data_IF_857904538571
#
_entry.id   IF_857904538571
#
_cell.length_a   1.000
_cell.length_b   1.000
_cell.length_c   1.000
_cell.angle_alpha   90.00
_cell.angle_beta   90.00
_cell.angle_gamma   90.00
#
_symmetry.space_group_name_H-M   'P 1'
#
loop_
_entity.id
_entity.type
_entity.pdbx_description
1 polymer ?
#
# COMPACT_ATOMS: atom_id res chain seq x y z
N UNK A 1 31.64 -27.28 -8.04
CA UNK A 1 30.55 -27.56 -6.68
C UNK A 1 30.57 -27.10 -5.73
N UNK A 2 29.47 -25.63 -6.05
CA UNK A 2 29.36 -25.27 -4.06
C UNK A 2 27.82 -25.61 -4.29
N UNK A 3 28.23 -26.44 -2.76
CA UNK A 3 26.58 -26.50 -1.97
C UNK A 3 26.19 -24.80 -2.00
N UNK A 4 25.41 -24.88 -2.32
CA UNK A 4 24.03 -23.76 -1.97
C UNK A 4 23.62 -23.85 -0.60
N UNK A 5 24.16 -23.27 0.29
CA UNK A 5 24.32 -22.80 1.70
C UNK A 5 22.55 -22.21 1.68
N UNK A 6 21.19 -23.06 1.97
CA UNK A 6 20.35 -21.98 2.23
C UNK A 6 19.80 -21.89 3.83
N UNK A 7 18.94 -21.33 3.97
CA UNK A 7 18.67 -20.97 5.51
C UNK A 7 17.48 -22.26 5.80
N UNK A 8 17.08 -22.82 5.47
CA UNK A 8 16.72 -23.93 5.56
C UNK A 8 17.59 -25.15 5.76
N UNK A 9 18.52 -25.70 5.06
CA UNK A 9 19.80 -25.95 5.38
C UNK A 9 20.17 -26.12 7.00
N UNK A 10 20.15 -24.41 6.99
CA UNK A 10 20.88 -23.82 8.01
C UNK A 10 20.30 -24.36 9.43
N UNK A 11 19.35 -23.98 9.53
CA UNK A 11 18.27 -24.51 10.73
C UNK A 11 18.14 -26.10 11.14
N UNK A 12 18.22 -26.63 9.98
CA UNK A 12 18.36 -28.25 9.95
C UNK A 12 19.88 -28.41 10.73
N UNK A 13 20.78 -27.62 10.42
CA UNK A 13 22.13 -27.96 10.91
C UNK A 13 22.09 -27.24 12.42
N UNK A 14 21.63 -26.17 12.67
CA UNK A 14 21.56 -25.61 13.98
C UNK A 14 20.50 -26.70 15.13
N UNK A 15 19.53 -26.74 14.45
CA UNK A 15 18.50 -28.37 15.72
C UNK A 15 19.55 -28.94 15.70
N UNK A 16 20.27 -29.77 15.08
CA UNK A 16 20.72 -31.68 15.12
C UNK A 16 22.35 -31.04 15.52
N UNK A 17 23.20 -30.23 15.05
CA UNK A 17 24.94 -30.21 15.52
C UNK A 17 24.78 -29.10 16.19
N UNK A 18 23.79 -28.02 16.39
CA UNK A 18 24.15 -26.91 17.23
C UNK A 18 25.31 -25.98 16.66
N UNK A 19 25.86 -26.27 15.08
CA UNK A 19 26.60 -25.45 14.18
C UNK A 19 26.01 -25.68 12.93
N UNK A 20 26.26 -24.33 12.26
CA UNK A 20 26.14 -24.21 11.06
C UNK A 20 27.13 -23.19 10.45
N UNK A 21 27.26 -23.26 8.66
CA UNK A 21 28.06 -21.99 7.76
C UNK A 21 27.22 -21.26 7.52
N UNK A 22 27.21 -20.17 8.19
CA UNK A 22 26.24 -19.18 7.58
C UNK A 22 26.89 -17.85 6.57
N UNK A 23 26.16 -17.63 6.13
CA UNK A 23 26.22 -16.82 4.45
C UNK A 23 26.80 -15.65 5.12
N UNK A 24 28.38 -14.69 4.87
CA UNK A 24 28.55 -13.17 4.99
C UNK A 24 28.09 -11.96 3.67
N UNK A 25 27.62 -11.35 4.21
CA UNK A 25 26.78 -10.05 3.23
C UNK A 25 27.49 -9.15 3.18
N UNK A 26 28.39 -8.60 2.16
CA UNK A 26 29.05 -7.04 2.82
C UNK A 26 27.47 -5.97 1.59
N UNK A 27 26.94 -5.31 2.01
CA UNK A 27 26.04 -4.50 2.19
C UNK A 27 26.28 -3.36 1.16
N UNK A 28 27.47 -2.67 1.21
CA UNK A 28 28.01 -1.71 0.27
C UNK A 28 27.92 -2.06 -0.62
N UNK A 29 28.38 -3.45 -1.05
CA UNK A 29 28.94 -4.13 -2.06
C UNK A 29 27.95 -4.72 -2.91
N UNK A 30 26.92 -5.24 -2.39
CA UNK A 30 25.54 -5.86 -2.79
C UNK A 30 25.94 -7.40 -2.59
N UNK A 31 27.25 -7.96 -2.15
CA UNK A 31 27.92 -9.50 -2.50
C UNK A 31 27.82 -10.23 -1.24
N UNK A 32 27.77 -11.76 -1.66
CA UNK A 32 28.14 -12.17 -0.73
C UNK A 32 30.00 -12.49 -0.27
N UNK A 33 30.25 -12.20 0.58
CA UNK A 33 31.46 -11.77 0.83
C UNK A 33 32.53 -12.91 1.62
N UNK A 34 31.38 -13.67 2.24
CA UNK A 34 31.99 -15.54 2.16
C UNK A 34 31.12 -16.12 3.20
N UNK A 35 31.61 -17.08 4.17
CA UNK A 35 30.97 -17.79 5.07
C UNK A 35 31.54 -17.61 6.57
N UNK A 36 30.66 -17.60 7.68
CA UNK A 36 31.06 -17.66 8.70
C UNK A 36 30.63 -19.38 9.70
N UNK A 37 31.50 -19.81 10.39
CA UNK A 37 31.05 -20.92 10.94
C UNK A 37 30.01 -20.30 12.43
N UNK A 38 29.24 -20.85 12.46
CA UNK A 38 28.00 -20.30 13.34
C UNK A 38 27.74 -21.51 14.85
N UNK A 39 27.82 -21.28 15.73
CA UNK A 39 28.10 -22.01 16.80
C UNK A 39 27.00 -22.33 18.14
N UNK A 40 26.19 -22.32 18.28
CA UNK A 40 24.84 -22.31 19.60
C UNK A 40 25.90 -22.54 20.61
N UNK A 41 25.69 -22.33 21.69
CA UNK A 41 25.79 -22.52 22.38
C UNK A 41 25.19 -23.85 23.58
N UNK A 42 25.64 -24.85 23.75
CA UNK A 42 25.10 -25.79 24.96
C UNK A 42 24.14 -25.49 26.02
N UNK A 43 24.38 -24.43 26.46
CA UNK A 43 23.04 -23.71 27.63
C UNK A 43 22.40 -22.70 26.74
N UNK A 44 21.85 -22.50 25.45
CA UNK A 44 21.01 -21.78 24.70
C UNK A 44 19.72 -22.72 24.24
N UNK A 45 18.95 -22.36 25.31
CA UNK A 45 17.66 -22.89 24.74
C UNK A 45 16.62 -22.50 23.86
N UNK A 46 16.83 -21.40 23.20
CA UNK A 46 16.38 -20.90 21.80
C UNK A 46 17.23 -19.79 20.97
N UNK A 47 16.86 -20.18 19.91
CA UNK A 47 17.69 -19.72 19.01
C UNK A 47 16.80 -18.46 17.96
N UNK A 48 17.02 -17.25 18.04
CA UNK A 48 16.11 -16.57 17.12
C UNK A 48 16.69 -16.40 15.61
N UNK A 49 15.42 -16.39 14.81
CA UNK A 49 15.96 -16.24 12.89
C UNK A 49 15.28 -14.88 12.49
N UNK A 50 15.61 -13.81 12.68
CA UNK A 50 15.13 -12.55 11.93
C UNK A 50 15.83 -12.24 10.44
N UNK A 51 14.70 -11.56 10.30
CA UNK A 51 15.02 -11.06 8.71
C UNK A 51 13.56 -11.20 7.68
N UNK A 52 13.30 -11.03 6.87
CA UNK A 52 11.91 -10.62 6.18
C UNK A 52 11.70 -11.69 4.97
N UNK A 53 12.83 -12.85 5.11
CA UNK A 53 11.89 -14.35 4.56
C UNK A 53 11.90 -15.39 5.17
N UNK A 54 11.97 -14.63 7.16
CA UNK A 54 11.92 -16.07 7.85
C UNK A 54 10.65 -16.55 7.76
N UNK A 55 9.33 -15.89 7.36
CA UNK A 55 8.14 -16.61 7.50
C UNK A 55 7.50 -17.27 5.93
N UNK A 56 8.75 -17.20 5.06
CA UNK A 56 8.30 -18.04 4.30
C UNK A 56 7.81 -19.57 4.03
N UNK A 57 7.19 -19.58 3.28
CA UNK A 57 6.25 -21.42 3.71
C UNK A 57 7.54 -22.36 3.84
N UNK A 58 8.61 -22.44 3.35
CA UNK A 58 9.61 -23.34 3.11
C UNK A 58 10.31 -22.96 4.42
N UNK A 59 10.47 -21.85 4.82
CA UNK A 59 11.17 -22.00 6.49
C UNK A 59 10.84 -22.16 7.71
N UNK A 60 8.81 -21.78 7.12
CA UNK A 60 7.84 -21.45 8.51
C UNK A 60 7.72 -23.02 9.35
N UNK A 61 7.52 -24.22 8.25
CA UNK A 61 8.03 -25.49 8.54
C UNK A 61 8.68 -26.08 9.86
N UNK A 62 10.27 -25.23 9.60
CA UNK A 62 11.16 -25.55 10.41
C UNK A 62 11.24 -24.95 11.71
N UNK A 63 9.85 -24.20 12.03
CA UNK A 63 10.21 -23.07 13.65
C UNK A 63 8.95 -23.73 14.05
N UNK A 64 9.49 -23.11 15.50
CA UNK A 64 8.51 -23.49 16.90
C UNK A 64 7.77 -22.67 17.45
N UNK A 65 8.37 -21.17 16.97
CA UNK A 65 7.02 -19.90 16.64
C UNK A 65 7.63 -18.92 16.12
N UNK A 66 6.61 -18.36 15.14
CA UNK A 66 7.08 -17.41 14.25
C UNK A 66 6.08 -16.27 14.22
N UNK A 67 6.83 -15.25 14.72
CA UNK A 67 6.10 -13.68 14.84
C UNK A 67 6.54 -12.80 14.07
N UNK A 68 5.16 -12.16 13.10
CA UNK A 68 5.02 -11.65 12.10
C UNK A 68 5.09 -9.51 12.72
N UNK A 69 5.89 -8.70 12.57
CA UNK A 69 6.13 -7.84 13.15
C UNK A 69 5.85 -6.51 11.82
N UNK A 70 4.68 -6.06 12.18
CA UNK A 70 4.51 -5.13 11.06
C UNK A 70 3.99 -3.85 11.90
N UNK A 71 5.15 -3.07 11.02
CA UNK A 71 4.97 -1.40 12.01
C UNK A 71 3.72 -0.99 11.07
N UNK A 72 2.45 -1.13 12.07
CA UNK A 72 1.27 -0.03 11.16
C UNK A 72 1.02 1.56 11.81
N UNK A 73 2.05 2.33 11.23
CA UNK A 73 1.42 4.08 11.65
C UNK A 73 0.35 3.94 10.93
N UNK A 74 -0.70 4.97 11.84
CA UNK A 74 -1.53 5.39 12.34
C UNK A 74 -1.85 6.66 12.63
N UNK A 75 -1.86 7.56 11.06
CA UNK A 75 -1.64 8.84 11.53
C UNK A 75 -3.01 9.58 11.75
N UNK A 76 -4.07 8.81 12.23
CA UNK A 76 -5.17 9.09 12.01
C UNK A 76 -5.53 9.35 13.80
N UNK A 77 -5.96 10.92 13.93
CA UNK A 77 -5.94 11.41 15.64
C UNK A 77 -7.74 11.78 15.20
N UNK A 78 -8.74 10.69 15.62
CA UNK A 78 -9.56 10.60 16.13
C UNK A 78 -10.50 11.70 17.00
N UNK A 79 -9.83 13.26 16.77
CA UNK A 79 -10.06 14.35 17.76
C UNK A 79 -10.52 14.91 16.56
N UNK A 80 -9.03 15.14 15.87
CA UNK A 80 -8.55 16.64 15.36
C UNK A 80 -8.96 16.28 13.38
N UNK A 81 -8.76 14.62 13.50
CA UNK A 81 -9.10 14.48 11.87
C UNK A 81 -10.47 14.73 11.52
N UNK A 82 -11.71 14.58 12.02
CA UNK A 82 -12.68 15.08 12.00
C UNK A 82 -13.02 16.76 11.44
N UNK A 83 -11.93 17.28 12.32
CA UNK A 83 -11.93 18.83 12.02
C UNK A 83 -11.41 19.62 10.94
N UNK A 84 -10.15 18.64 10.62
CA UNK A 84 -8.88 18.34 9.61
C UNK A 84 -9.13 18.20 8.29
N UNK A 85 -10.31 17.17 8.15
CA UNK A 85 -10.69 16.52 6.90
C UNK A 85 -10.87 17.13 5.76
N UNK A 86 -10.45 16.76 4.77
CA UNK A 86 -9.90 17.59 3.37
C UNK A 86 -11.42 17.32 2.91
N UNK A 87 -12.50 18.27 2.61
CA UNK A 87 -13.93 18.58 1.93
C UNK A 87 -13.53 18.50 0.02
N UNK A 88 -13.94 17.73 -0.35
CA UNK A 88 -13.74 17.17 -1.63
C UNK A 88 -15.25 17.76 -2.53
N UNK A 89 -14.92 18.90 -3.22
CA UNK A 89 -16.20 19.11 -4.15
C UNK A 89 -15.76 18.75 -5.61
N UNK A 90 -16.44 17.65 -6.34
CA UNK A 90 -16.22 17.19 -7.82
C UNK A 90 -16.88 18.29 -8.30
N UNK A 91 -16.48 18.57 -9.92
CA UNK A 91 -16.77 18.89 -10.32
C UNK A 91 -16.54 18.50 -12.46
N UNK A 92 -17.50 18.52 -13.30
CA UNK A 92 -17.11 18.18 -14.57
C UNK A 92 -16.99 19.37 -15.50
N UNK A 93 -17.32 20.73 -14.98
CA UNK A 93 -17.37 22.10 -15.74
C UNK A 93 -15.50 21.97 -16.12
N UNK A 94 -15.10 22.92 -17.19
CA UNK A 94 -13.81 22.69 -17.53
C UNK A 94 -13.69 24.43 -16.83
N UNK A 95 -12.37 24.35 -16.60
CA UNK A 95 -12.14 25.89 -15.89
C UNK A 95 -11.25 26.54 -16.40
N UNK A 96 -10.43 27.29 -17.09
CA UNK A 96 -9.62 28.43 -17.53
C UNK A 96 -8.59 28.02 -16.08
N UNK A 97 -6.81 28.41 -16.67
CA UNK A 97 -6.15 28.89 -15.75
C UNK A 97 -6.31 30.10 -14.96
N UNK A 98 -7.18 31.17 -15.75
CA UNK A 98 -7.57 32.52 -14.77
C UNK A 98 -8.28 32.75 -13.52
N UNK A 99 -9.67 31.30 -14.14
CA UNK A 99 -10.56 31.35 -12.83
C UNK A 99 -9.63 30.59 -11.41
N UNK A 100 -8.87 29.56 -11.95
CA UNK A 100 -8.20 29.27 -11.25
C UNK A 100 -7.85 30.19 -9.97
N UNK A 101 -6.73 30.48 -10.31
CA UNK A 101 -5.87 31.91 -10.30
C UNK A 101 -6.69 33.25 -9.32
N UNK A 102 -7.95 32.98 -9.44
CA UNK A 102 -9.04 34.00 -8.55
C UNK A 102 -9.34 33.30 -7.46
N UNK A 103 -9.30 32.35 -7.41
CA UNK A 103 -9.46 31.21 -5.96
C UNK A 103 -8.21 30.96 -4.87
N UNK A 104 -7.45 31.28 -5.24
CA UNK A 104 -5.76 31.21 -5.25
C UNK A 104 -5.23 32.20 -4.61
N UNK A 105 -4.59 31.96 -2.95
CA UNK A 105 -3.88 33.12 -2.50
C UNK A 105 -2.64 33.07 -4.12
N UNK A 106 -2.56 34.48 -4.79
CA UNK A 106 -1.75 34.28 -5.34
C UNK A 106 -0.01 34.55 -4.98
N UNK A 107 0.71 34.82 -4.00
CA UNK A 107 1.75 34.80 -3.09
C UNK A 107 1.65 33.82 -2.67
N UNK A 108 1.26 32.11 -2.64
CA UNK A 108 1.75 30.64 -1.94
C UNK A 108 1.52 30.15 -3.62
N UNK A 109 0.63 30.37 -4.37
CA UNK A 109 -0.03 29.38 -5.26
C UNK A 109 1.05 28.89 -5.72
N UNK A 110 1.30 27.52 -6.18
CA UNK A 110 2.38 26.50 -6.72
C UNK A 110 1.22 25.35 -7.36
N UNK A 111 2.06 24.82 -8.19
CA UNK A 111 1.45 24.12 -9.22
C UNK A 111 2.21 22.31 -9.47
N UNK A 112 1.76 21.51 -9.18
CA UNK A 112 2.55 20.31 -9.76
C UNK A 112 1.55 19.11 -10.62
N UNK A 113 2.11 18.74 -11.46
CA UNK A 113 2.26 17.71 -12.16
C UNK A 113 2.16 16.43 -11.35
N UNK A 114 1.27 15.38 -11.15
CA UNK A 114 1.14 14.09 -10.63
C UNK A 114 0.67 12.99 -11.92
N UNK A 115 1.34 11.84 -11.49
CA UNK A 115 0.50 10.65 -12.12
C UNK A 115 0.21 9.69 -10.94
N UNK A 116 -1.27 9.12 -11.43
CA UNK A 116 -1.77 8.62 -10.38
C UNK A 116 -1.83 6.68 -11.21
N UNK A 117 -1.70 5.65 -10.10
CA UNK A 117 -1.83 4.21 -10.57
C UNK A 117 -2.59 3.66 -9.39
N UNK A 118 -3.80 3.30 -9.54
CA UNK A 118 -4.71 3.01 -8.18
C UNK A 118 -5.31 1.71 -8.79
N UNK A 119 -5.32 0.63 -8.07
CA UNK A 119 -6.01 -0.41 -8.02
C UNK A 119 -7.11 -0.65 -7.20
N UNK A 120 -8.59 -0.80 -7.24
CA UNK A 120 -8.92 -1.15 -6.80
C UNK A 120 -9.45 -2.66 -5.93
N UNK A 121 -9.21 -2.97 -5.18
CA UNK A 121 -9.53 -4.40 -4.52
C UNK A 121 -10.71 -4.84 -3.61
N UNK A 122 -11.33 -5.38 -4.49
CA UNK A 122 -12.64 -6.31 -3.28
C UNK A 122 -12.40 -7.29 -2.57
N UNK A 123 -13.30 -7.24 -1.39
CA UNK A 123 -13.02 -8.48 -0.02
C UNK A 123 -13.36 -9.90 -0.86
N UNK A 124 -12.80 -10.76 -0.61
CA UNK A 124 -13.39 -12.26 -0.62
C UNK A 124 -14.80 -12.39 0.38
N UNK A 125 -15.65 -13.22 -0.38
CA UNK A 125 -16.87 -13.20 -0.38
C UNK A 125 -18.02 -12.57 -0.17
N UNK A 126 -17.51 -11.17 -0.87
CA UNK A 126 -19.04 -10.52 -1.27
C UNK A 126 -19.52 -10.66 -3.10
N UNK A 127 -20.78 -10.86 -3.08
CA UNK A 127 -21.22 -11.44 -4.57
C UNK A 127 -21.20 -9.84 -5.32
N UNK A 128 -20.70 -10.48 -5.92
CA UNK A 128 -21.04 -9.46 -7.61
C UNK A 128 -21.50 -8.67 -8.14
N UNK A 129 -22.99 -8.91 -7.30
CA UNK A 129 -24.40 -8.63 -7.41
C UNK A 129 -24.11 -7.89 -6.73
N UNK A 130 -23.90 -7.69 -5.27
CA UNK A 130 -24.35 -6.87 -4.52
C UNK A 130 -23.94 -5.30 -4.66
N UNK A 131 -25.01 -4.40 -4.69
CA UNK A 131 -24.84 -3.17 -4.15
C UNK A 131 -23.32 -2.41 -3.11
N UNK A 132 -22.37 -2.07 -4.01
CA UNK A 132 -20.95 -1.92 -3.67
C UNK A 132 -21.18 -1.16 -2.32
N UNK A 133 -21.39 -1.63 -1.02
CA UNK A 133 -21.06 -1.13 0.21
C UNK A 133 -20.46 -0.70 1.24
N UNK A 134 -20.19 0.60 0.70
CA UNK A 134 -19.26 1.08 1.43
C UNK A 134 -17.80 1.05 1.67
N UNK A 135 -17.33 0.16 1.57
CA UNK A 135 -16.08 -0.39 1.73
C UNK A 135 -14.68 -0.64 0.69
N UNK A 136 -14.30 0.29 0.17
CA UNK A 136 -13.30 0.31 -1.24
C UNK A 136 -11.87 0.39 -0.44
N UNK A 137 -11.18 -0.99 -0.44
CA UNK A 137 -9.62 -0.60 -0.26
C UNK A 137 -8.95 -0.03 -2.07
N UNK A 138 -8.43 1.44 -1.67
CA UNK A 138 -7.40 1.83 -2.74
C UNK A 138 -6.25 1.35 -2.02
N UNK A 139 -5.59 0.78 -3.64
CA UNK A 139 -4.07 0.45 -3.39
C UNK A 139 -3.19 1.12 -4.39
N UNK A 140 -2.59 2.24 -4.10
CA UNK A 140 -1.86 2.61 -5.03
C UNK A 140 -0.31 1.66 -4.79
N UNK A 141 0.68 2.06 -5.76
CA UNK A 141 2.23 1.45 -6.37
C UNK A 141 3.16 1.22 -4.73
N UNK A 142 2.83 2.15 -3.72
CA UNK A 142 3.36 2.26 -2.27
C UNK A 142 2.48 2.20 -1.55
N UNK A 143 1.23 2.52 -1.43
CA UNK A 143 0.31 2.42 -0.36
C UNK A 143 -1.09 1.86 -0.33
N UNK A 144 -1.71 1.24 0.82
CA UNK A 144 -3.05 1.13 1.14
C UNK A 144 -3.90 2.28 1.44
N UNK A 145 -4.81 2.38 0.72
CA UNK A 145 -5.44 3.95 1.39
C UNK A 145 -7.38 3.27 1.49
N UNK A 146 -7.31 3.19 3.05
CA UNK A 146 -8.97 2.99 3.17
C UNK A 146 -9.56 4.48 3.22
N UNK A 147 -10.85 4.39 2.11
CA UNK A 147 -11.29 5.47 2.13
C UNK A 147 -13.00 4.86 2.73
N UNK A 148 -13.32 5.47 3.38
CA UNK A 148 -15.02 5.64 4.20
C UNK A 148 -15.58 6.49 3.81
N UNK A 149 -16.03 7.83 2.41
CA UNK A 149 -16.72 8.39 2.26
C UNK A 149 -17.62 9.01 2.87
N UNK A 150 -17.88 9.89 3.77
CA UNK A 150 -19.34 10.53 4.23
C UNK A 150 -19.51 11.31 3.32
N UNK A 151 -20.89 11.62 2.99
CA UNK A 151 -21.44 12.55 2.10
C UNK A 151 -22.35 13.41 3.18
N UNK A 152 -21.97 14.91 2.80
CA UNK A 152 -23.15 15.97 3.46
C UNK A 152 -23.16 17.16 2.50
N UNK A 153 -24.69 17.03 2.21
CA UNK A 153 -24.80 17.95 1.12
C UNK A 153 -24.02 17.11 -0.47
N UNK A 154 -23.72 18.17 -1.36
CA UNK A 154 -22.57 17.77 -2.31
C UNK A 154 -21.50 18.16 -2.49
N UNK A 155 -20.95 17.77 -0.56
CA UNK A 155 -19.62 17.98 0.02
C UNK A 155 -19.70 15.92 0.19
N UNK A 156 -18.36 15.64 -0.32
CA UNK A 156 -17.30 14.19 -0.11
C UNK A 156 -16.18 14.99 1.23
N UNK A 157 -16.93 14.48 2.58
CA UNK A 157 -15.60 14.23 3.96
C UNK A 157 -15.18 13.27 3.45
N UNK A 158 -13.71 13.27 2.77
CA UNK A 158 -12.96 12.20 3.40
C UNK A 158 -11.76 12.13 4.08
N UNK A 159 -12.23 11.30 5.04
CA UNK A 159 -11.06 10.47 6.16
C UNK A 159 -10.02 9.52 5.74
N UNK A 160 -8.94 9.81 5.22
CA UNK A 160 -7.76 9.15 4.84
C UNK A 160 -7.29 8.20 5.86
N UNK A 161 -6.86 6.52 5.64
CA UNK A 161 -5.72 6.33 6.54
C UNK A 161 -5.31 5.77 5.49
N UNK A 162 -3.86 5.81 5.43
CA UNK A 162 -2.68 5.57 4.37
C UNK A 162 -1.71 4.55 5.34
N UNK A 163 -1.24 3.79 4.24
CA UNK A 163 -0.37 2.81 5.00
C UNK A 163 0.60 2.56 3.75
N UNK A 164 1.72 2.76 4.12
CA UNK A 164 2.59 1.92 3.26
C UNK A 164 2.73 0.45 3.03
N UNK A 165 2.89 0.23 1.91
CA UNK A 165 2.91 -1.35 1.76
C UNK A 165 3.98 -1.69 0.60
N UNK A 166 4.00 -2.52 0.57
CA UNK A 166 5.73 -3.31 -0.34
C UNK A 166 4.59 -4.12 -1.63
N UNK A 167 5.61 -4.51 -2.32
CA UNK A 167 4.36 -4.88 -4.20
C UNK A 167 4.08 -6.65 -3.23
N UNK A 168 5.10 -7.32 -2.29
CA UNK A 168 4.47 -8.85 -1.62
C UNK A 168 3.48 -8.79 -1.27
N UNK A 169 3.10 -7.04 -0.34
CA UNK A 169 1.89 -7.34 0.85
C UNK A 169 0.48 -7.54 -0.18
N UNK A 170 1.05 -6.70 -1.58
CA UNK A 170 -0.73 -6.61 -2.62
C UNK A 170 -0.23 -7.85 -2.98
N UNK A 171 0.70 -8.88 -3.24
CA UNK A 171 0.33 -9.81 -3.77
C UNK A 171 -0.18 -10.81 -2.81
N UNK A 172 0.01 -10.55 -1.28
CA UNK A 172 -0.52 -11.15 -0.58
C UNK A 172 -1.86 -11.15 -0.23
N UNK A 173 -2.24 -9.83 -0.46
CA UNK A 173 -4.43 -9.81 0.05
C UNK A 173 -4.51 -10.71 -1.77
N UNK A 174 -4.22 -10.61 -2.95
CA UNK A 174 -4.46 -11.70 -4.20
C UNK A 174 -4.73 -13.02 -4.09
N UNK A 175 -3.58 -13.49 -2.92
CA UNK A 175 -3.64 -14.75 -2.40
C UNK A 175 -4.48 -14.98 -1.48
N UNK A 176 -5.04 -13.74 -0.52
CA UNK A 176 -6.21 -14.47 0.46
C UNK A 176 -7.20 -14.39 -0.21
N UNK A 177 -7.48 -13.90 -1.80
CA UNK A 177 -8.97 -14.29 -2.46
C UNK A 177 -9.13 -12.68 -2.35
N UNK A 178 -8.46 -11.42 -2.42
CA UNK A 178 -8.89 -10.37 -2.85
C UNK A 178 -9.10 -9.91 -4.19
N UNK A 179 -9.72 -9.80 -4.73
CA UNK A 179 -10.32 -9.54 -6.04
C UNK A 179 -9.97 -7.91 -6.65
N UNK A 180 -8.99 -7.77 -7.43
CA UNK A 180 -8.77 -6.77 -8.75
C UNK A 180 -9.53 -6.52 -9.11
N UNK A 181 -10.79 -5.09 -9.32
CA UNK A 181 -11.85 -5.29 -9.58
C UNK A 181 -11.73 -4.06 -10.61
N UNK A 182 -10.96 -2.96 -10.32
CA UNK A 182 -10.08 -1.34 -11.00
C UNK A 182 -8.93 -1.63 -10.92
N UNK A 183 -8.38 -1.04 -12.36
CA UNK A 183 -7.17 -0.15 -12.75
C UNK A 183 -7.57 1.09 -13.37
N UNK A 184 -6.73 2.21 -12.68
CA UNK A 184 -6.96 3.14 -12.88
C UNK A 184 -5.88 4.23 -13.19
N UNK A 185 -5.43 4.84 -14.27
CA UNK A 185 -3.95 5.79 -14.61
C UNK A 185 -5.11 7.04 -14.84
N UNK A 186 -4.12 7.75 -14.35
CA UNK A 186 -5.04 9.39 -14.31
C UNK A 186 -3.45 10.31 -14.07
N UNK A 187 -3.65 11.33 -14.58
CA UNK A 187 -2.58 12.45 -14.69
C UNK A 187 -3.39 13.46 -13.96
N UNK A 188 -3.26 14.64 -13.40
CA UNK A 188 -3.64 15.40 -12.47
C UNK A 188 -2.54 16.87 -12.79
N UNK A 189 -3.15 18.13 -13.12
CA UNK A 189 -2.34 19.04 -12.86
C UNK A 189 -2.91 19.93 -11.23
N UNK A 190 -2.01 20.41 -10.21
CA UNK A 190 -2.40 19.97 -8.91
C UNK A 190 -2.47 21.78 -8.59
N UNK A 191 -3.07 22.48 -8.59
CA UNK A 191 -2.67 23.92 -7.70
C UNK A 191 -2.95 23.96 -6.45
N UNK A 192 -2.91 24.29 -5.63
CA UNK A 192 -2.72 24.87 -4.28
C UNK A 192 -2.09 26.32 -4.10
N UNK A 193 -2.55 26.38 -2.79
CA UNK A 193 -2.34 27.54 -1.99
C UNK A 193 -1.71 27.13 -0.35
N UNK A 194 -2.38 26.28 0.01
CA UNK A 194 -2.52 26.11 1.63
C UNK A 194 -3.36 25.56 2.44
N UNK A 195 -4.48 26.38 1.79
CA UNK A 195 -5.53 26.18 2.09
C UNK A 195 -6.85 25.37 1.16
N UNK A 196 -6.46 25.55 -0.15
CA UNK A 196 -7.33 25.15 -1.47
C UNK A 196 -6.48 24.08 -1.89
N UNK A 197 -6.52 23.32 -2.29
CA UNK A 197 -6.38 22.15 -3.56
C UNK A 197 -6.98 22.07 -4.63
N UNK A 198 -6.85 22.27 -5.78
CA UNK A 198 -7.39 22.11 -6.90
C UNK A 198 -6.85 21.10 -7.80
N UNK A 199 -7.46 19.80 -8.50
CA UNK A 199 -7.28 18.76 -9.34
C UNK A 199 -7.33 18.70 -10.41
N UNK A 200 -6.91 19.23 -11.42
CA UNK A 200 -7.70 19.40 -13.43
C UNK A 200 -6.79 17.88 -13.32
N UNK A 201 -8.09 17.01 -13.39
CA UNK A 201 -7.75 15.02 -13.50
C UNK A 201 -8.05 15.04 -15.38
N UNK A 202 -7.25 14.29 -15.46
CA UNK A 202 -7.48 13.53 -16.87
C UNK A 202 -7.23 11.86 -16.58
N UNK A 203 -7.92 11.25 -17.25
CA UNK A 203 -8.26 9.63 -17.40
C UNK A 203 -7.56 9.13 -18.49
N UNK A 204 -6.84 8.30 -18.55
CA UNK A 204 -5.92 7.47 -19.92
C UNK A 204 -6.73 6.02 -20.54
N UNK A 205 -6.93 5.81 -19.42
CA UNK A 205 -7.11 4.16 -19.67
C UNK A 205 -7.70 3.31 -18.65
N UNK A 206 -8.44 2.58 -18.65
CA UNK A 206 -8.75 1.83 -17.87
C UNK A 206 -9.68 0.17 -18.47
N UNK A 207 -8.80 -0.89 -18.16
CA UNK A 207 -8.38 -2.13 -19.19
C UNK A 207 -9.51 -2.86 -18.45
N UNK A 208 -10.15 -2.35 -16.83
CA UNK A 208 -10.77 -3.21 -16.35
C UNK A 208 -11.70 -2.26 -15.11
N UNK A 209 -12.91 -2.40 -15.59
CA UNK A 209 -13.34 -1.48 -14.79
C UNK A 209 -15.17 -1.96 -14.71
N UNK A 210 -15.39 -2.55 -13.45
CA UNK A 210 -16.70 -2.87 -13.37
C UNK A 210 -17.76 -1.48 -13.20
N UNK A 211 -19.07 -1.94 -14.02
CA UNK A 211 -19.12 -0.46 -14.61
C UNK A 211 -20.28 0.20 -13.61
N UNK A 212 -20.51 -0.35 -11.76
CA UNK A 212 -20.71 -0.24 -10.71
C UNK A 212 -19.15 0.80 -9.88
N UNK A 213 -18.20 0.82 -10.39
CA UNK A 213 -17.20 1.62 -9.92
C UNK A 213 -16.77 2.70 -10.93
N UNK A 214 -17.52 2.76 -11.48
CA UNK A 214 -17.39 4.69 -12.64
C UNK A 214 -17.94 5.50 -11.66
N UNK A 215 -19.43 5.08 -11.08
CA UNK A 215 -19.94 6.39 -10.20
C UNK A 215 -19.22 6.21 -8.73
N UNK A 216 -18.20 5.67 -8.40
CA UNK A 216 -17.50 6.02 -7.39
C UNK A 216 -15.52 6.81 -7.80
N UNK A 217 -15.21 6.36 -8.27
CA UNK A 217 -13.84 6.84 -9.31
C UNK A 217 -14.77 8.20 -9.90
N UNK A 218 -15.72 8.80 -10.87
CA UNK A 218 -16.55 9.42 -11.59
C UNK A 218 -17.68 9.82 -11.32
N UNK A 219 -18.61 10.22 -9.74
CA UNK A 219 -19.62 10.35 -9.33
C UNK A 219 -20.18 10.79 -10.46
N UNK A 220 -20.27 10.70 -11.92
CA UNK A 220 -20.47 11.94 -12.59
C UNK A 220 -20.86 11.52 -14.30
N UNK A 221 -21.15 10.26 -14.56
CA UNK A 221 -21.44 9.45 -15.53
C UNK A 221 -22.89 9.25 -15.66
N UNK A 222 -23.61 9.34 -14.66
CA UNK A 222 -25.07 9.10 -14.27
C UNK A 222 -25.61 10.90 -13.89
N UNK A 223 -25.67 11.79 -15.46
CA UNK A 223 -26.26 13.15 -15.28
C UNK A 223 -26.75 12.93 -17.05
#
# INVERSE_FOLDING_TARGET
MALAVTLPTNIKEIRNTHKAKVPCFDFEKFKRNGFKEFQVSEECGVVIFEGVYTLHPAIRKSLDLWIAVLKIQNDFDPVLSPESSPFVLKSTKQVSYQDILKVLDGSKVCSSVQNFTDVYLRLPGIPSNGQLTEVQWHVTISSLLFIQPIREGNFIIQPKVDFDISASTVAGLLKLGYQAVAYIEASAVIYQDGKVIIFLQSYTHFPFLERNLLEYACPMISG
#
